data_IF_371943023107
#
_entry.id   IF_371943023107
#
_cell.length_a   1.000
_cell.length_b   1.000
_cell.length_c   1.000
_cell.angle_alpha   90.00
_cell.angle_beta   90.00
_cell.angle_gamma   90.00
#
_symmetry.space_group_name_H-M   'P 1'
#
loop_
_entity.id
_entity.type
_entity.pdbx_description
1 polymer ?
#
# COMPACT_ATOMS: atom_id res chain seq x y z
N UNK A 1 -4.67 48.72 -14.47
CA UNK A 1 -3.40 48.04 -13.93
C UNK A 1 -2.71 48.34 -12.98
N UNK A 2 -2.38 49.25 -11.93
CA UNK A 2 -1.56 48.69 -10.82
C UNK A 2 -2.23 47.85 -9.76
N UNK A 3 -3.67 48.14 -9.21
CA UNK A 3 -4.57 47.45 -8.51
C UNK A 3 -4.15 45.94 -9.03
N UNK A 4 -4.97 45.08 -10.88
CA UNK A 4 -4.88 43.79 -11.03
C UNK A 4 -3.72 43.70 -11.32
N UNK A 5 -2.05 44.33 -11.54
CA UNK A 5 -1.55 43.71 -11.01
C UNK A 5 -0.57 43.33 -9.88
N UNK A 6 -0.89 43.83 -9.08
CA UNK A 6 -1.04 43.37 -7.73
C UNK A 6 -1.92 42.26 -7.10
N UNK A 7 -3.27 42.15 -7.36
CA UNK A 7 -4.13 41.43 -7.69
C UNK A 7 -3.48 39.72 -8.02
N UNK A 8 -2.72 39.83 -9.42
CA UNK A 8 -2.29 38.54 -10.10
C UNK A 8 -1.32 38.17 -9.30
N UNK A 9 -0.18 39.20 -8.34
CA UNK A 9 0.72 38.99 -7.86
C UNK A 9 0.74 38.20 -6.48
N UNK A 10 -0.77 38.39 -5.80
CA UNK A 10 -1.03 37.75 -4.73
C UNK A 10 -1.69 36.42 -4.59
N UNK A 11 -2.28 36.33 -5.74
CA UNK A 11 -2.92 34.86 -6.77
C UNK A 11 -2.01 34.34 -6.57
N UNK A 12 -0.95 34.62 -7.93
CA UNK A 12 0.49 33.74 -7.60
C UNK A 12 1.19 33.38 -6.78
N UNK A 13 1.55 33.99 -5.60
CA UNK A 13 1.84 33.94 -4.71
C UNK A 13 0.92 33.29 -3.47
N UNK A 14 -0.19 33.10 -3.58
CA UNK A 14 -0.79 31.98 -2.65
C UNK A 14 -0.53 31.07 -3.61
N UNK A 15 -0.74 30.82 -4.70
CA UNK A 15 -0.66 29.40 -5.83
C UNK A 15 0.91 29.11 -5.68
N UNK A 16 1.80 29.54 -4.99
CA UNK A 16 3.21 29.36 -4.64
C UNK A 16 2.93 28.40 -3.05
N UNK A 17 2.64 29.58 -2.58
CA UNK A 17 2.47 29.04 -0.89
C UNK A 17 1.24 27.64 -1.09
N UNK A 18 0.13 27.60 -1.77
CA UNK A 18 -0.17 26.70 -1.54
C UNK A 18 0.53 25.24 -2.52
N UNK A 19 1.46 25.38 -2.94
CA UNK A 19 2.51 24.09 -3.60
C UNK A 19 3.13 23.96 -2.40
N UNK A 20 3.46 24.65 -1.34
CA UNK A 20 4.45 24.30 0.00
C UNK A 20 3.43 23.35 1.05
N UNK A 21 1.93 23.64 0.78
CA UNK A 21 1.22 22.91 2.17
C UNK A 21 1.42 21.19 1.60
N UNK A 22 1.51 20.74 2.61
CA UNK A 22 1.50 18.94 2.54
C UNK A 22 0.31 18.56 3.56
N UNK A 23 -0.64 17.55 3.05
CA UNK A 23 -1.26 17.28 3.44
C UNK A 23 -1.19 15.71 4.45
N UNK A 24 -1.61 15.85 5.39
CA UNK A 24 -1.76 14.06 5.82
C UNK A 24 -3.44 13.53 6.27
N UNK A 25 -3.30 12.90 4.94
CA UNK A 25 -4.51 11.97 4.94
C UNK A 25 -4.39 10.64 5.72
N UNK A 26 -5.52 10.60 6.62
CA UNK A 26 -5.35 8.60 7.14
C UNK A 26 -6.89 8.61 7.52
N UNK A 27 -7.73 7.16 7.45
CA UNK A 27 -8.82 6.72 7.55
C UNK A 27 -9.14 7.52 9.45
N UNK A 28 -10.21 8.25 9.24
CA UNK A 28 -10.86 8.57 10.58
C UNK A 28 -10.46 8.04 11.59
N UNK A 29 -11.41 6.45 11.04
CA UNK A 29 -11.47 5.71 12.08
C UNK A 29 -10.10 4.37 12.17
N UNK A 30 -9.05 3.58 13.25
CA UNK A 30 -8.23 2.66 13.33
C UNK A 30 -8.41 1.87 14.19
N UNK A 31 -9.15 0.72 14.18
CA UNK A 31 -9.52 -0.44 15.15
C UNK A 31 -8.29 -1.19 14.82
N UNK A 32 -7.54 -1.77 16.20
CA UNK A 32 -6.35 -2.52 16.52
C UNK A 32 -6.54 -3.35 17.16
N UNK A 33 -6.26 -4.80 17.10
CA UNK A 33 -6.12 -5.52 18.36
C UNK A 33 -7.03 -7.54 17.90
N UNK A 34 -6.51 -8.08 18.61
CA UNK A 34 -7.33 -9.26 18.21
C UNK A 34 -8.91 -9.03 18.28
N UNK A 35 -9.26 -9.66 17.52
CA UNK A 35 -10.58 -9.85 17.28
C UNK A 35 -11.78 -8.25 17.18
N UNK A 36 -10.73 -7.60 16.52
CA UNK A 36 -11.41 -6.05 16.33
C UNK A 36 -12.05 -6.32 15.02
N UNK A 37 -12.44 -7.57 14.49
CA UNK A 37 -13.05 -7.54 13.38
C UNK A 37 -14.76 -7.62 14.22
N UNK A 38 -14.48 -8.08 15.18
CA UNK A 38 -15.99 -8.06 16.09
C UNK A 38 -16.45 -6.83 16.54
N UNK A 39 -15.65 -5.26 15.93
CA UNK A 39 -16.58 -4.51 16.49
C UNK A 39 -17.39 -3.96 14.82
N UNK A 40 -17.14 -4.51 13.51
CA UNK A 40 -17.11 -3.84 12.14
C UNK A 40 -18.49 -3.74 12.68
N UNK A 41 -19.89 -4.71 13.06
CA UNK A 41 -21.09 -4.52 13.17
C UNK A 41 -21.54 -3.15 13.23
N UNK A 42 -20.09 -2.42 14.76
CA UNK A 42 -20.90 -1.13 15.42
C UNK A 42 -20.71 -0.37 14.54
N UNK A 43 -19.24 -0.51 13.67
CA UNK A 43 -18.66 0.38 12.77
C UNK A 43 -19.69 0.61 11.48
N UNK A 44 -20.29 -0.25 11.11
CA UNK A 44 -21.48 -0.46 9.97
C UNK A 44 -22.63 0.74 10.67
N UNK A 45 -23.05 0.60 11.82
CA UNK A 45 -24.27 0.95 12.61
C UNK A 45 -24.23 2.35 12.55
N UNK A 46 -22.93 2.53 13.02
CA UNK A 46 -22.65 3.88 13.46
C UNK A 46 -22.74 4.81 11.98
N UNK A 47 -22.33 4.42 10.82
CA UNK A 47 -22.59 5.18 9.82
C UNK A 47 -23.63 4.90 8.87
N UNK A 48 -24.81 4.53 9.71
CA UNK A 48 -26.35 4.38 8.51
C UNK A 48 -26.24 3.31 7.98
N UNK A 49 -25.07 2.19 8.17
CA UNK A 49 -24.82 1.04 7.12
C UNK A 49 -26.38 0.12 7.15
N UNK A 50 -26.74 -0.48 6.55
CA UNK A 50 -27.93 -1.31 6.51
C UNK A 50 -27.83 -2.50 6.06
N UNK A 51 -27.17 -2.64 4.62
CA UNK A 51 -26.68 -3.72 4.20
C UNK A 51 -25.01 -3.32 3.21
N UNK A 52 -24.37 -4.28 3.53
CA UNK A 52 -23.10 -4.70 3.27
C UNK A 52 -22.69 -5.26 2.35
N UNK A 53 -22.50 -5.00 1.46
CA UNK A 53 -21.21 -5.86 -0.21
C UNK A 53 -20.06 -5.97 1.12
N UNK A 54 -19.80 -7.46 0.80
CA UNK A 54 -18.61 -7.46 1.72
C UNK A 54 -17.48 -8.60 0.34
N UNK A 55 -16.61 -7.58 -0.17
CA UNK A 55 -15.72 -8.03 -1.38
C UNK A 55 -14.73 -9.13 -0.44
N UNK A 56 -14.45 -9.91 -0.59
CA UNK A 56 -13.41 -11.41 -0.05
C UNK A 56 -12.55 -11.75 -0.89
N UNK A 57 -11.44 -11.99 0.25
CA UNK A 57 -10.77 -13.30 -0.81
C UNK A 57 -11.04 -14.34 -0.59
N UNK A 58 -11.38 -15.17 -1.97
CA UNK A 58 -12.26 -16.36 -1.92
C UNK A 58 -11.48 -17.57 -0.92
N UNK A 59 -10.04 -17.56 -0.83
CA UNK A 59 -9.49 -18.67 0.19
C UNK A 59 -10.00 -18.47 1.90
N UNK A 60 -9.87 -17.26 2.28
CA UNK A 60 -10.74 -17.00 3.52
C UNK A 60 -11.76 -17.19 3.76
N UNK A 61 -12.93 -16.98 2.85
CA UNK A 61 -14.29 -17.33 2.67
C UNK A 61 -14.07 -18.40 3.20
N UNK A 62 -13.92 -19.32 2.16
CA UNK A 62 -13.95 -21.36 2.32
C UNK A 62 -13.17 -21.48 3.80
N UNK A 63 -11.87 -20.43 4.17
CA UNK A 63 -11.65 -20.99 5.67
C UNK A 63 -12.64 -20.95 6.58
N UNK A 64 -13.78 -20.09 6.28
CA UNK A 64 -15.01 -19.78 7.47
C UNK A 64 -13.95 -18.48 8.45
N UNK A 65 -13.07 -17.60 7.65
CA UNK A 65 -12.52 -16.55 8.31
C UNK A 65 -13.49 -15.49 8.43
N UNK A 66 -14.48 -15.17 7.39
CA UNK A 66 -15.62 -14.39 8.06
C UNK A 66 -16.59 -14.85 8.52
N UNK A 67 -16.94 -15.37 9.59
CA UNK A 67 -17.39 -15.98 10.57
C UNK A 67 -17.79 -14.56 11.95
N UNK A 68 -16.64 -14.49 12.18
CA UNK A 68 -16.20 -12.95 13.19
C UNK A 68 -17.22 -11.35 12.28
N UNK A 69 -16.94 -11.51 11.70
CA UNK A 69 -17.78 -10.43 10.50
C UNK A 69 -19.05 -10.84 10.35
N UNK A 70 -19.14 -12.07 9.99
CA UNK A 70 -21.27 -12.46 9.99
C UNK A 70 -21.29 -12.49 11.50
N UNK A 71 -21.11 -12.74 12.82
CA UNK A 71 -21.38 -12.60 13.87
C UNK A 71 -21.80 -10.95 13.70
N UNK A 72 -20.75 -10.27 13.87
CA UNK A 72 -20.84 -8.84 14.10
C UNK A 72 -21.81 -8.00 13.87
N UNK A 73 -22.08 -8.65 12.26
CA UNK A 73 -23.40 -7.90 11.77
C UNK A 73 -24.30 -8.27 12.01
N UNK A 74 -25.01 -9.92 12.23
CA UNK A 74 -26.04 -9.73 12.72
C UNK A 74 -26.77 -9.17 14.40
N UNK A 75 -25.74 -9.25 15.16
CA UNK A 75 -25.76 -8.67 16.06
C UNK A 75 -26.39 -7.21 16.20
N UNK A 76 -26.24 -6.37 14.84
CA UNK A 76 -26.73 -5.44 14.60
C UNK A 76 -27.90 -4.79 13.95
N UNK A 77 -27.95 -5.93 13.36
CA UNK A 77 -28.72 -6.12 12.37
C UNK A 77 -28.29 -5.55 11.00
N UNK A 78 -27.08 -5.70 10.57
CA UNK A 78 -26.93 -5.35 9.23
C UNK A 78 -26.88 -6.62 8.41
N UNK A 79 -27.26 -6.55 7.29
CA UNK A 79 -27.25 -7.29 6.33
C UNK A 79 -26.45 -7.71 5.54
N UNK A 80 -25.62 -8.69 4.83
CA UNK A 80 -24.53 -8.92 4.05
C UNK A 80 -24.64 -9.78 2.94
N UNK A 81 -24.03 -9.08 2.01
CA UNK A 81 -24.54 -10.14 0.48
C UNK A 81 -22.89 -10.10 0.46
N UNK A 82 -22.35 -11.36 0.13
CA UNK A 82 -21.16 -11.58 0.10
C UNK A 82 -20.53 -11.77 -1.68
N UNK A 83 -19.72 -11.29 -1.71
CA UNK A 83 -18.86 -11.27 -3.13
C UNK A 83 -17.40 -12.28 -3.01
N UNK A 84 -17.05 -13.29 -3.17
CA UNK A 84 -15.81 -13.80 -3.66
C UNK A 84 -14.89 -13.78 -4.41
N UNK A 85 -13.73 -12.46 -4.01
CA UNK A 85 -12.64 -11.94 -5.29
C UNK A 85 -12.71 -13.67 -6.14
N UNK A 86 -12.44 -13.47 -7.53
CA UNK A 86 -11.44 -14.56 -7.99
C UNK A 86 -10.53 -14.46 -7.93
N UNK A 87 -9.71 -16.03 -8.05
CA UNK A 87 -8.43 -16.32 -8.07
C UNK A 87 -7.26 -15.15 -8.47
N UNK A 88 -6.37 -14.27 -7.86
CA UNK A 88 -5.34 -13.29 -8.82
C UNK A 88 -5.67 -11.97 -8.18
N UNK A 89 -4.49 -11.52 -9.18
CA UNK A 89 -5.45 -9.52 -9.01
C UNK A 89 -6.61 -9.27 -9.66
N UNK A 90 -7.86 -8.84 -9.18
CA UNK A 90 -9.03 -8.62 -9.67
C UNK A 90 -8.50 -7.68 -10.41
N UNK A 91 -8.92 -7.69 -11.93
CA UNK A 91 -9.33 -6.71 -13.04
C UNK A 91 -10.29 -5.74 -13.47
N UNK A 92 -10.08 -5.01 -13.94
CA UNK A 92 -11.61 -4.15 -14.29
C UNK A 92 -12.94 -4.68 -14.65
N UNK A 93 -12.87 -5.98 -15.07
CA UNK A 93 -14.31 -7.02 -15.56
C UNK A 93 -14.16 -7.40 -13.64
N UNK A 94 -13.54 -7.46 -13.14
CA UNK A 94 -14.17 -8.07 -11.61
C UNK A 94 -14.65 -6.90 -11.11
N UNK A 95 -14.22 -5.45 -10.94
CA UNK A 95 -15.05 -4.66 -10.65
C UNK A 95 -16.04 -4.25 -10.81
N UNK A 96 -16.04 -4.21 -12.34
CA UNK A 96 -17.29 -4.53 -12.94
C UNK A 96 -18.67 -4.68 -12.25
N UNK A 97 -18.12 -6.20 -12.46
CA UNK A 97 -19.21 -7.50 -11.81
C UNK A 97 -19.53 -7.50 -10.41
N UNK A 98 -18.60 -6.82 -9.56
CA UNK A 98 -19.05 -6.78 -8.64
C UNK A 98 -19.93 -5.31 -8.08
N UNK A 99 -19.77 -4.12 -8.94
CA UNK A 99 -20.39 -3.10 -8.64
C UNK A 99 -22.15 -3.61 -9.55
N UNK A 100 -22.22 -4.08 -10.67
CA UNK A 100 -23.60 -4.67 -11.20
C UNK A 100 -23.93 -5.23 -9.97
N UNK A 101 -23.38 -6.63 -9.04
CA UNK A 101 -24.10 -7.16 -8.07
C UNK A 101 -24.11 -6.58 -6.59
N UNK A 102 -23.18 -5.34 -6.35
CA UNK A 102 -23.61 -4.66 -5.23
C UNK A 102 -25.26 -3.73 -5.48
N UNK A 103 -25.17 -3.21 -6.90
CA UNK A 103 -26.78 -2.49 -6.86
C UNK A 103 -27.71 -3.53 -7.04
N UNK A 104 -27.19 -4.73 -7.52
CA UNK A 104 -28.73 -5.81 -7.76
C UNK A 104 -29.25 -5.90 -5.85
N UNK A 105 -27.92 -6.10 -5.27
CA UNK A 105 -28.55 -6.30 -4.20
C UNK A 105 -28.69 -5.51 -2.83
N UNK A 106 -29.01 -4.05 -3.84
CA UNK A 106 -29.12 -3.08 -2.95
C UNK A 106 -28.47 -2.25 -1.44
N UNK A 107 -26.71 -2.98 -1.99
CA UNK A 107 -25.92 -2.53 -0.39
C UNK A 107 -25.91 -1.30 -1.15
N UNK A 108 -25.98 -0.63 0.79
CA UNK A 108 -25.38 0.80 1.34
C UNK A 108 -24.58 0.97 2.06
N UNK A 109 -23.45 0.13 2.17
CA UNK A 109 -21.76 0.17 2.50
C UNK A 109 -20.98 -1.18 1.69
N UNK A 110 -19.70 -1.09 1.46
CA UNK A 110 -18.72 -1.52 1.34
C UNK A 110 -17.84 -2.49 2.19
N UNK A 111 -17.62 -3.68 2.58
CA UNK A 111 -16.38 -4.24 3.80
C UNK A 111 -15.22 -4.83 2.23
N UNK A 112 -14.13 -4.39 2.47
CA UNK A 112 -12.79 -4.74 1.93
C UNK A 112 -12.28 -6.05 2.61
N UNK A 113 -12.27 -7.10 2.55
CA UNK A 113 -11.50 -8.18 3.45
C UNK A 113 -10.62 -8.94 2.77
N UNK A 114 -9.80 -8.49 2.60
CA UNK A 114 -8.21 -9.54 1.88
C UNK A 114 -6.95 -8.67 1.98
N UNK A 115 -5.76 -8.81 1.00
CA UNK A 115 -4.92 -8.88 0.97
C UNK A 115 -5.16 -7.03 -0.32
N UNK A 116 -3.87 -6.12 -0.44
CA UNK A 116 -4.25 -5.51 -1.32
C UNK A 116 -4.55 -5.21 -2.74
N UNK A 117 -4.88 -6.21 -3.17
CA UNK A 117 -5.58 -6.44 -4.73
C UNK A 117 -7.30 -6.04 -4.51
N UNK A 118 -7.40 -6.68 -3.14
CA UNK A 118 -9.06 -7.23 -2.66
C UNK A 118 -9.23 -5.98 -1.97
N UNK A 119 -8.47 -5.05 -1.34
CA UNK A 119 -8.74 -3.68 -0.68
C UNK A 119 -8.69 -2.20 -1.90
N UNK A 120 -8.02 -2.64 -2.85
CA UNK A 120 -7.89 -1.87 -4.27
C UNK A 120 -8.92 -2.29 -4.83
N UNK A 121 -9.91 -2.96 -5.30
CA UNK A 121 -10.52 -3.53 -5.96
C UNK A 121 -12.28 -3.29 -5.54
N UNK A 122 -12.26 -3.45 -3.74
CA UNK A 122 -13.38 -2.50 -3.15
C UNK A 122 -13.22 -1.32 -2.89
N UNK A 123 -11.75 -0.49 -2.59
CA UNK A 123 -12.33 1.03 -3.28
C UNK A 123 -13.02 0.93 -4.69
N UNK A 124 -12.32 0.61 -5.38
CA UNK A 124 -13.04 0.87 -6.77
C UNK A 124 -14.56 0.53 -6.61
N UNK A 125 -14.65 -0.66 -6.61
CA UNK A 125 -16.57 -0.60 -6.79
C UNK A 125 -16.96 0.57 -5.71
N UNK A 126 -16.68 0.45 -4.39
CA UNK A 126 -17.27 1.49 -3.52
C UNK A 126 -17.49 3.05 -4.19
N UNK A 127 -16.92 3.48 -5.12
CA UNK A 127 -16.52 5.00 -5.53
C UNK A 127 -17.47 4.57 -7.02
N UNK A 128 -17.09 3.25 -8.08
CA UNK A 128 -17.77 3.24 -8.91
C UNK A 128 -18.92 3.69 -8.96
N UNK A 129 -19.58 2.16 -8.17
CA UNK A 129 -20.80 2.32 -7.81
C UNK A 129 -21.92 3.69 -8.01
N UNK A 130 -21.29 4.61 -7.05
CA UNK A 130 -22.00 5.99 -6.74
C UNK A 130 -21.88 7.02 -8.46
N UNK A 131 -20.81 6.56 -8.85
CA UNK A 131 -20.16 7.30 -10.08
C UNK A 131 -20.87 6.61 -11.84
N UNK A 132 -21.55 6.10 -11.78
CA UNK A 132 -21.76 5.09 -13.14
C UNK A 132 -21.76 5.40 -14.11
N UNK A 133 -20.99 7.14 -14.63
CA UNK A 133 -20.96 7.47 -15.91
C UNK A 133 -19.19 7.64 -15.79
N UNK A 134 -18.77 7.40 -15.29
CA UNK A 134 -17.28 7.10 -14.99
C UNK A 134 -16.51 5.75 -15.33
N UNK A 135 -15.00 6.58 -15.39
CA UNK A 135 -14.20 5.00 -15.97
C UNK A 135 -13.11 5.24 -14.43
N UNK A 136 -12.85 4.34 -14.15
CA UNK A 136 -10.85 4.56 -13.53
C UNK A 136 -10.03 5.33 -14.18
N UNK A 137 -9.94 4.66 -15.59
CA UNK A 137 -8.93 5.42 -16.55
C UNK A 137 -9.51 7.04 -17.14
N UNK A 138 -10.88 7.46 -16.99
CA UNK A 138 -11.32 8.89 -16.83
C UNK A 138 -10.74 9.27 -15.76
N UNK A 139 -10.98 8.83 -14.70
CA UNK A 139 -10.48 9.86 -13.37
C UNK A 139 -9.14 9.97 -13.39
N UNK A 140 -8.92 11.66 -12.67
CA UNK A 140 -7.85 12.11 -12.13
C UNK A 140 -7.64 12.29 -10.75
N UNK A 141 -6.42 12.96 -10.08
CA UNK A 141 -6.55 13.06 -8.83
C UNK A 141 -7.75 14.27 -8.49
N UNK A 142 -7.51 15.18 -9.66
CA UNK A 142 -8.79 16.21 -9.61
C UNK A 142 -10.11 16.02 -9.66
N UNK A 143 -10.30 15.20 -9.85
CA UNK A 143 -11.69 14.76 -10.90
C UNK A 143 -13.00 15.16 -9.66
N UNK A 144 -13.90 15.49 -10.15
CA UNK A 144 -15.17 16.00 -9.83
C UNK A 144 -16.08 14.52 -9.40
N UNK A 145 -15.94 13.89 -8.09
CA UNK A 145 -16.97 12.68 -8.11
C UNK A 145 -17.57 12.79 -7.03
N UNK A 146 -19.01 11.78 -7.25
CA UNK A 146 -19.43 11.95 -6.32
C UNK A 146 -19.08 10.87 -4.92
N UNK A 147 -19.25 11.85 -3.75
CA UNK A 147 -19.32 10.59 -2.69
C UNK A 147 -19.29 9.22 -2.84
N UNK A 148 -18.12 8.21 -2.50
CA UNK A 148 -18.23 6.75 -2.22
C UNK A 148 -19.62 6.34 -1.53
N UNK A 149 -19.86 4.95 -1.67
CA UNK A 149 -20.47 4.40 -0.11
C UNK A 149 -19.18 4.03 1.12
N UNK A 150 -19.70 4.07 1.94
CA UNK A 150 -19.00 3.68 3.74
C UNK A 150 -18.15 2.60 3.02
N UNK A 151 -17.03 2.37 3.58
CA UNK A 151 -15.75 1.43 3.19
C UNK A 151 -15.27 1.26 4.47
N UNK A 152 -14.88 -0.11 4.90
CA UNK A 152 -14.70 -0.47 6.06
C UNK A 152 -13.52 -1.77 5.28
N UNK A 153 -12.38 -1.32 5.37
CA UNK A 153 -11.33 -1.57 4.88
C UNK A 153 -10.71 -2.76 6.14
N UNK A 154 -10.31 -4.27 6.16
CA UNK A 154 -10.25 -5.05 6.84
C UNK A 154 -8.47 -6.06 6.08
N UNK A 155 -7.95 -5.56 6.52
CA UNK A 155 -6.12 -6.01 5.84
C UNK A 155 -5.87 -7.24 6.41
N UNK A 156 -5.58 -8.44 5.26
CA UNK A 156 -5.53 -9.80 5.55
C UNK A 156 -3.73 -10.22 5.20
N UNK A 157 -3.37 -9.25 5.00
CA UNK A 157 -1.89 -9.44 4.44
C UNK A 157 -1.27 -7.82 5.36
N UNK A 158 -0.19 -8.09 5.41
CA UNK A 158 0.88 -6.89 6.25
C UNK A 158 1.74 -6.67 5.23
N UNK A 159 1.43 -5.85 4.56
CA UNK A 159 2.45 -4.96 3.48
C UNK A 159 1.85 -3.73 2.78
N UNK A 160 0.76 -4.11 2.35
CA UNK A 160 0.45 -2.88 1.39
C UNK A 160 -0.08 -1.66 1.90
N UNK A 161 -0.07 -1.37 3.45
CA UNK A 161 -1.05 -0.71 4.02
C UNK A 161 -2.42 -0.50 3.13
N UNK A 162 -3.09 -0.56 2.19
CA UNK A 162 -3.85 0.04 1.11
C UNK A 162 -5.33 0.29 1.96
N UNK A 163 -5.97 -0.15 3.21
CA UNK A 163 -6.43 -0.02 4.34
C UNK A 163 -6.24 1.66 4.36
N UNK A 164 -5.11 2.47 4.31
CA UNK A 164 -5.13 3.57 4.49
C UNK A 164 -4.37 4.81 3.83
N UNK A 165 -4.77 3.97 2.55
CA UNK A 165 -4.28 5.06 1.19
C UNK A 165 -5.57 5.41 0.56
N UNK A 166 -5.38 6.46 0.15
CA UNK A 166 -6.34 7.08 -1.13
C UNK A 166 -6.13 6.53 -2.66
N UNK A 167 -5.39 5.40 -2.52
CA UNK A 167 -4.84 4.94 -4.02
C UNK A 167 -5.42 3.70 -4.17
N UNK A 168 -6.16 3.60 -5.23
CA UNK A 168 -6.49 2.08 -6.11
C UNK A 168 -5.53 1.57 -7.02
N UNK A 169 -5.16 0.37 -7.31
CA UNK A 169 -4.31 -0.19 -8.10
C UNK A 169 -5.53 -1.23 -8.81
N UNK A 170 -5.57 -1.29 -10.05
CA UNK A 170 -6.73 -2.32 -11.02
C UNK A 170 -6.26 -2.40 -12.00
N UNK A 171 -5.75 -3.86 -12.41
CA UNK A 171 -4.82 -4.48 -13.50
C UNK A 171 -6.36 -4.34 -14.57
N UNK A 172 -6.00 -3.64 -16.30
CA UNK A 172 -6.99 -3.52 -17.18
C UNK A 172 -6.51 -5.20 -18.11
N UNK A 173 -7.75 -5.40 -18.24
CA UNK A 173 -7.81 -6.98 -18.65
C UNK A 173 -7.62 -6.78 -19.76
N UNK A 174 -7.23 -5.47 -21.01
CA UNK A 174 -7.53 -5.55 -21.77
C UNK A 174 -5.41 -5.62 -22.25
N UNK A 175 -5.20 -4.41 -21.44
CA UNK A 175 -3.60 -4.38 -21.84
C UNK A 175 -2.84 -5.00 -20.91
N UNK A 176 -3.37 -5.59 -20.18
CA UNK A 176 -2.63 -5.78 -18.89
C UNK A 176 -1.79 -5.27 -18.30
N UNK A 177 -1.76 -3.95 -18.39
CA UNK A 177 -1.26 -2.95 -17.89
C UNK A 177 -1.78 -2.53 -16.39
N UNK A 178 -1.64 -2.07 -15.19
CA UNK A 178 -1.66 -1.50 -13.97
C UNK A 178 -2.74 0.03 -13.87
N UNK A 179 -3.62 0.21 -13.60
CA UNK A 179 -4.14 1.35 -13.89
C UNK A 179 -4.85 2.34 -12.35
N UNK A 180 -3.69 3.12 -12.17
CA UNK A 180 -3.50 3.74 -10.60
C UNK A 180 -4.53 4.66 -10.49
N UNK A 181 -5.47 5.25 -9.42
CA UNK A 181 -5.84 6.08 -9.35
C UNK A 181 -5.61 6.36 -7.89
N UNK A 182 -5.34 7.72 -7.82
CA UNK A 182 -5.29 8.58 -6.14
C UNK A 182 -6.19 9.80 -6.05
N UNK A 183 -6.88 9.58 -5.57
CA UNK A 183 -7.74 10.12 -5.00
C UNK A 183 -8.89 10.38 -3.65
N UNK A 184 -8.61 11.31 -3.06
CA UNK A 184 -9.08 11.50 -1.60
C UNK A 184 -10.34 10.91 -1.57
N UNK A 185 -11.37 10.65 -2.07
CA UNK A 185 -12.56 9.52 -1.95
C UNK A 185 -12.07 8.38 -1.99
N UNK A 186 -10.55 7.66 -2.22
CA UNK A 186 -10.44 6.42 -1.90
C UNK A 186 -10.45 5.85 -0.65
N UNK A 187 -9.83 7.19 0.35
CA UNK A 187 -9.45 6.45 1.57
C UNK A 187 -10.65 6.35 2.72
N UNK A 188 -10.44 4.93 2.80
CA UNK A 188 -11.57 4.23 4.33
C UNK A 188 -12.02 4.76 4.65
N UNK A 189 -13.34 4.36 5.45
CA UNK A 189 -13.38 5.24 6.58
C UNK A 189 -13.17 4.51 7.92
N UNK A 190 -12.92 3.53 8.10
CA UNK A 190 -12.47 2.64 8.79
C UNK A 190 -11.37 1.37 8.37
N UNK A 191 -9.76 1.62 9.12
CA UNK A 191 -9.22 -0.01 8.69
C UNK A 191 -9.50 -0.78 9.90
N UNK A 192 -9.54 -1.67 9.73
CA UNK A 192 -9.82 -3.16 10.97
C UNK A 192 -8.39 -4.04 11.52
N UNK A 193 -7.40 -3.97 11.73
CA UNK A 193 -6.83 -4.42 12.33
C UNK A 193 -6.43 -5.57 12.92
N UNK A 194 -7.20 -6.89 12.93
CA UNK A 194 -7.20 -7.89 13.54
C UNK A 194 -5.99 -9.07 12.97
N UNK A 195 -5.42 -9.18 13.82
CA UNK A 195 -4.09 -10.46 13.36
C UNK A 195 -4.44 -11.84 13.21
N UNK A 196 -6.03 -11.96 14.04
CA UNK A 196 -6.51 -13.42 13.60
C UNK A 196 -6.93 -13.71 12.22
N UNK A 197 -6.77 -12.60 11.54
CA UNK A 197 -7.43 -13.34 9.95
C UNK A 197 -5.96 -13.01 9.20
N UNK A 198 -5.16 -13.01 9.81
CA UNK A 198 -3.32 -13.03 9.35
C UNK A 198 -2.61 -14.17 9.57
N UNK A 199 -3.11 -15.16 10.17
CA UNK A 199 -2.48 -16.40 11.50
C UNK A 199 -2.17 -17.39 10.30
N UNK A 200 -3.35 -17.36 9.50
CA UNK A 200 -2.67 -18.70 8.16
C UNK A 200 -2.11 -18.05 6.88
N UNK A 201 -1.44 -16.94 6.74
CA UNK A 201 -0.67 -16.35 6.01
C UNK A 201 0.30 -17.16 5.94
N UNK A 202 1.17 -17.77 4.53
CA UNK A 202 2.39 -18.74 4.33
C UNK A 202 3.38 -17.99 4.59
N UNK A 203 4.56 -18.68 5.20
CA UNK A 203 5.72 -17.78 5.24
C UNK A 203 6.27 -17.17 4.51
N UNK A 204 6.32 -17.52 3.38
CA UNK A 204 6.63 -16.73 1.64
C UNK A 204 6.40 -15.75 1.86
N UNK A 205 4.75 -15.71 2.26
CA UNK A 205 3.71 -14.92 1.58
C UNK A 205 4.19 -13.55 2.86
N UNK A 206 4.42 -13.96 4.36
CA UNK A 206 4.53 -12.86 5.05
C UNK A 206 5.50 -12.38 4.86
N UNK A 207 7.04 -13.39 4.18
CA UNK A 207 8.30 -12.61 4.29
C UNK A 207 8.05 -11.73 2.93
N UNK A 208 7.49 -11.77 2.00
CA UNK A 208 7.53 -11.01 1.22
C UNK A 208 6.76 -9.82 1.05
N UNK A 209 5.34 -9.58 1.82
CA UNK A 209 4.42 -8.64 2.43
C UNK A 209 5.39 -7.37 3.78
N UNK A 210 5.96 -8.36 4.16
CA UNK A 210 7.05 -7.88 5.26
C UNK A 210 7.99 -6.73 4.57
N UNK A 211 8.86 -7.10 3.29
CA UNK A 211 9.77 -7.00 3.29
C UNK A 211 9.22 -5.50 2.18
N UNK A 212 8.34 -5.65 1.67
CA UNK A 212 7.17 -4.64 1.11
C UNK A 212 7.21 -3.73 2.14
N UNK A 213 6.29 -3.85 3.26
CA UNK A 213 5.80 -3.10 4.30
C UNK A 213 7.26 -1.98 5.14
N UNK A 214 8.37 -2.60 4.93
CA UNK A 214 9.45 -2.27 5.06
C UNK A 214 10.10 -1.24 4.29
N UNK A 215 9.85 -1.77 2.81
CA UNK A 215 10.40 -0.43 1.84
C UNK A 215 9.35 0.91 1.63
N UNK A 216 8.04 -0.01 1.66
CA UNK A 216 7.07 1.53 2.37
C UNK A 216 7.75 2.80 3.20
N UNK A 217 7.88 1.75 4.67
CA UNK A 217 8.20 2.72 5.62
C UNK A 217 9.85 3.49 5.25
N UNK A 218 10.84 2.88 4.95
CA UNK A 218 12.37 3.59 4.12
C UNK A 218 11.91 4.52 3.00
N UNK A 219 11.48 4.16 2.36
CA UNK A 219 11.13 5.49 1.22
C UNK A 219 10.14 6.20 1.78
N UNK A 220 9.64 6.29 2.17
CA UNK A 220 8.92 7.17 3.42
C UNK A 220 9.29 7.99 3.66
N UNK A 221 10.13 7.64 4.72
CA UNK A 221 11.05 8.28 5.49
C UNK A 221 11.98 8.83 5.14
N UNK A 222 12.93 8.23 3.48
CA UNK A 222 13.75 8.75 2.99
C UNK A 222 13.13 10.08 1.80
N UNK A 223 11.94 10.30 1.44
CA UNK A 223 11.20 10.79 0.37
C UNK A 223 11.08 12.22 0.77
N UNK A 224 11.35 13.16 -0.20
CA UNK A 224 10.89 14.92 -0.66
C UNK A 224 9.99 15.19 0.00
N UNK A 225 8.79 14.60 -0.25
CA UNK A 225 7.45 15.09 1.05
C UNK A 225 7.41 14.60 2.28
N UNK A 226 8.06 13.70 2.68
CA UNK A 226 8.47 13.48 4.25
C UNK A 226 8.22 14.63 5.19
N UNK A 227 7.33 14.60 6.06
CA UNK A 227 7.17 15.46 7.38
C UNK A 227 7.30 14.90 8.91
N UNK A 228 7.36 15.62 9.66
CA UNK A 228 7.62 15.00 11.12
C UNK A 228 6.43 13.78 11.29
N UNK A 229 5.22 13.79 10.66
CA UNK A 229 4.02 13.18 11.02
C UNK A 229 4.20 11.56 10.73
N UNK A 230 4.83 11.81 9.35
CA UNK A 230 5.14 10.09 8.44
C UNK A 230 6.39 9.99 8.81
N UNK A 231 7.34 10.80 9.21
CA UNK A 231 9.01 10.20 9.85
C UNK A 231 8.36 9.42 11.27
N UNK A 232 7.49 10.08 11.79
CA UNK A 232 7.46 9.40 12.75
C UNK A 232 6.96 8.27 13.04
N UNK A 233 5.78 8.37 12.30
CA UNK A 233 5.47 6.62 11.88
C UNK A 233 6.13 5.51 10.82
N UNK A 234 7.14 6.60 9.57
CA UNK A 234 8.14 5.56 9.49
C UNK A 234 9.38 4.89 10.01
N UNK A 235 9.51 5.63 11.15
CA UNK A 235 10.46 4.92 11.80
C UNK A 235 10.09 3.95 13.24
N UNK A 236 8.82 4.29 13.29
CA UNK A 236 8.24 3.23 14.48
C UNK A 236 7.67 1.77 13.31
N UNK A 237 7.32 1.67 12.08
CA UNK A 237 7.14 1.01 11.21
C UNK A 237 8.55 -0.07 11.03
N UNK A 238 9.71 0.59 11.40
CA UNK A 238 10.80 -0.03 10.65
C UNK A 238 11.64 -0.74 12.28
N UNK A 239 11.13 -0.29 13.52
CA UNK A 239 11.94 -0.74 14.50
C UNK A 239 10.40 -2.31 14.52
N UNK A 240 9.34 -1.87 14.54
CA UNK A 240 8.24 -3.16 14.68
C UNK A 240 8.43 -4.22 13.86
N UNK A 241 9.20 -3.88 12.51
CA UNK A 241 9.36 -4.65 11.39
C UNK A 241 10.34 -5.58 11.52
N UNK A 242 11.51 -4.80 12.22
CA UNK A 242 13.00 -5.66 12.30
C UNK A 242 12.72 -6.66 13.43
N UNK A 243 11.91 -5.93 14.27
CA UNK A 243 11.77 -7.08 15.56
C UNK A 243 10.64 -8.41 15.43
N UNK A 244 9.79 -8.01 14.29
CA UNK A 244 8.59 -9.04 14.64
C UNK A 244 8.62 -9.58 12.91
N UNK A 245 9.11 -9.35 12.14
CA UNK A 245 8.94 -10.05 10.73
C UNK A 245 9.94 -11.14 10.70
N UNK A 246 10.92 -11.74 10.94
CA UNK A 246 11.71 -12.96 11.31
C UNK A 246 10.84 -13.77 12.41
N UNK A 247 10.22 -13.24 13.32
CA UNK A 247 9.32 -14.12 14.37
C UNK A 247 8.01 -14.27 13.33
N UNK A 248 6.95 -13.87 12.65
CA UNK A 248 5.78 -13.91 11.98
C UNK A 248 5.64 -15.28 11.22
N UNK A 249 7.34 -14.93 10.28
CA UNK A 249 8.02 -16.19 9.32
C UNK A 249 8.48 -17.31 9.64
N UNK A 250 9.02 -17.59 11.00
CA UNK A 250 9.95 -18.39 11.39
C UNK A 250 8.49 -19.27 12.81
N UNK A 251 7.85 -18.71 13.19
CA UNK A 251 6.30 -19.09 13.41
C UNK A 251 4.86 -18.17 13.50
N UNK A 252 4.25 -18.94 12.30
CA UNK A 252 3.49 -17.72 11.57
C UNK A 252 2.21 -18.12 12.53
N UNK A 253 1.90 -19.06 13.97
CA UNK A 253 1.04 -18.44 15.04
C UNK A 253 1.48 -17.90 16.23
N UNK A 254 2.24 -16.92 16.27
CA UNK A 254 2.73 -15.89 17.50
C UNK A 254 1.85 -14.66 16.19
N UNK A 255 0.88 -14.52 17.18
CA UNK A 255 -0.25 -13.75 17.08
C UNK A 255 0.20 -12.29 17.37
N UNK A 256 1.06 -11.64 18.07
CA UNK A 256 1.50 -10.89 19.00
C UNK A 256 2.73 -10.04 17.58
N UNK A 257 3.88 -11.17 16.96
CA UNK A 257 4.27 -11.23 15.51
C UNK A 257 3.36 -10.34 14.72
N UNK A 258 2.33 -11.28 14.81
CA UNK A 258 1.62 -10.58 13.49
C UNK A 258 0.55 -9.39 13.73
N UNK A 259 0.41 -9.53 14.87
CA UNK A 259 -0.32 -7.44 15.25
C UNK A 259 0.47 -6.80 14.40
N UNK A 260 2.01 -6.79 15.51
CA UNK A 260 3.19 -5.96 15.46
C UNK A 260 3.07 -5.71 14.12
N UNK A 261 2.76 -6.75 13.19
CA UNK A 261 3.51 -6.49 11.32
C UNK A 261 2.36 -5.82 10.90
N UNK A 262 0.90 -6.03 11.32
CA UNK A 262 0.37 -5.37 11.26
C UNK A 262 -0.37 -4.24 10.97
N UNK A 263 -0.05 -3.53 12.39
CA UNK A 263 0.07 -2.28 12.96
C UNK A 263 1.57 -1.76 12.71
N UNK A 264 2.37 -2.21 11.96
CA UNK A 264 3.43 -2.10 11.22
C UNK A 264 3.27 -1.57 10.11
N UNK A 265 2.59 -2.14 9.09
CA UNK A 265 2.31 -2.33 7.77
C UNK A 265 1.10 -1.10 7.53
N UNK A 266 0.45 -0.85 8.80
CA UNK A 266 -0.78 0.00 8.43
C UNK A 266 0.01 1.34 8.63
N UNK A 267 0.81 2.01 9.96
CA UNK A 267 2.02 2.82 9.79
C UNK A 267 2.52 3.29 8.68
N UNK A 268 3.14 2.28 7.99
CA UNK A 268 3.98 2.58 7.29
C UNK A 268 3.26 2.94 5.56
N UNK A 269 1.74 2.44 5.92
CA UNK A 269 0.92 2.68 4.99
C UNK A 269 0.33 4.31 4.60
N UNK A 270 0.19 4.62 6.23
CA UNK A 270 -0.19 6.31 6.57
C UNK A 270 1.33 7.43 5.96
N UNK A 271 2.57 6.89 6.47
CA UNK A 271 3.56 7.57 6.37
C UNK A 271 3.69 7.59 4.88
N UNK A 272 3.61 6.78 3.42
CA UNK A 272 4.17 6.70 2.69
C UNK A 272 2.74 7.13 1.45
N UNK A 273 1.69 7.22 2.05
CA UNK A 273 0.09 7.67 1.08
C UNK A 273 0.47 9.32 1.32
N UNK A 274 1.30 9.59 2.16
CA UNK A 274 1.54 11.35 2.76
C UNK A 274 2.93 11.48 1.93
N UNK A 275 3.77 10.71 2.43
CA UNK A 275 5.04 11.18 1.98
C UNK A 275 5.67 10.63 0.30
N UNK A 276 4.96 10.10 -0.17
CA UNK A 276 5.35 9.38 -1.45
C UNK A 276 6.12 7.72 -1.03
N UNK A 277 6.93 7.51 -2.30
CA UNK A 277 7.59 6.33 -2.22
C UNK A 277 8.95 6.51 -3.27
N UNK A 278 9.77 5.89 -3.48
CA UNK A 278 10.94 6.41 -4.54
C UNK A 278 11.44 5.55 -5.40
N UNK A 279 12.99 5.42 -5.73
CA UNK A 279 13.04 4.76 -6.81
C UNK A 279 13.32 3.14 -6.77
N UNK A 280 12.61 2.37 -5.46
CA UNK A 280 12.86 1.19 -5.32
C UNK A 280 11.29 0.71 -6.02
N UNK A 281 10.27 1.09 -5.44
CA UNK A 281 8.63 1.07 -6.11
C UNK A 281 8.67 1.44 -7.54
N UNK A 282 9.65 2.11 -8.10
CA UNK A 282 9.47 2.75 -9.43
C UNK A 282 9.98 1.55 -10.33
N UNK A 283 11.28 1.40 -9.60
CA UNK A 283 12.51 0.03 -10.59
C UNK A 283 11.09 -1.21 -10.40
N UNK A 284 11.16 -1.70 -9.28
CA UNK A 284 10.02 -2.93 -8.62
C UNK A 284 9.06 -3.01 -9.89
N UNK A 285 8.14 -2.06 -10.00
CA UNK A 285 6.69 -2.25 -10.71
C UNK A 285 7.08 -2.64 -12.17
N UNK A 286 8.13 -2.86 -12.82
CA UNK A 286 8.86 -2.68 -14.19
C UNK A 286 8.69 -4.22 -14.42
N UNK A 287 9.70 -5.14 -13.53
CA UNK A 287 10.41 -6.46 -13.73
C UNK A 287 9.22 -7.28 -12.96
N UNK A 288 8.14 -7.01 -12.27
CA UNK A 288 7.16 -7.35 -11.80
C UNK A 288 6.30 -7.41 -12.74
N UNK A 289 5.81 -6.79 -13.53
CA UNK A 289 5.02 -6.89 -14.77
C UNK A 289 4.96 -7.50 -15.35
N UNK A 290 7.00 -7.57 -15.85
CA UNK A 290 7.10 -8.34 -17.31
C UNK A 290 7.76 -9.61 -16.65
N UNK A 291 7.56 -9.69 -15.45
CA UNK A 291 8.40 -11.39 -15.69
C UNK A 291 7.55 -11.81 -14.22
N UNK A 292 6.18 -11.20 -13.99
CA UNK A 292 5.35 -11.76 -13.14
C UNK A 292 5.79 -12.02 -11.33
N UNK A 293 6.94 -11.72 -11.24
CA UNK A 293 7.76 -11.59 -10.10
C UNK A 293 6.69 -10.52 -8.89
N UNK A 294 6.79 -11.15 -8.04
CA UNK A 294 5.91 -11.20 -6.98
C UNK A 294 6.12 -9.80 -6.08
N UNK A 295 5.17 -8.56 -5.59
CA UNK A 295 5.77 -7.06 -5.83
C UNK A 295 6.70 -6.96 -4.20
N UNK A 296 6.29 -7.61 -3.34
CA UNK A 296 7.15 -7.58 -2.17
C UNK A 296 8.55 -8.15 -2.60
N UNK A 297 8.60 -9.37 -3.43
CA UNK A 297 9.75 -9.93 -3.68
C UNK A 297 11.04 -9.20 -5.14
N UNK A 298 10.25 -8.27 -5.60
CA UNK A 298 11.03 -7.48 -6.52
C UNK A 298 11.54 -6.28 -6.03
N UNK A 299 10.47 -5.71 -4.87
CA UNK A 299 11.21 -4.75 -3.33
C UNK A 299 12.36 -5.05 -2.95
N UNK A 300 12.24 -6.45 -2.11
CA UNK A 300 13.35 -6.77 -1.52
C UNK A 300 14.64 -6.96 -2.22
N UNK A 301 14.38 -7.34 -4.02
CA UNK A 301 15.61 -7.69 -4.79
C UNK A 301 16.53 -6.13 -5.08
N UNK A 302 15.56 -5.02 -4.91
CA UNK A 302 16.06 -3.74 -5.64
C UNK A 302 16.71 -3.02 -4.28
N UNK A 303 15.60 -3.28 -3.47
CA UNK A 303 15.99 -2.00 -1.77
C UNK A 303 17.25 -1.81 -1.26
N UNK A 304 18.37 -2.93 -1.01
CA UNK A 304 19.75 -2.55 -0.78
C UNK A 304 20.18 -1.92 -1.79
N UNK A 305 20.08 -1.97 -3.31
CA UNK A 305 20.81 -1.20 -4.12
C UNK A 305 20.00 -0.02 -4.39
N UNK A 306 19.03 0.43 -4.48
CA UNK A 306 18.99 2.32 -4.23
C UNK A 306 19.01 2.72 -3.03
N UNK A 307 18.99 1.99 -1.76
CA UNK A 307 19.55 2.44 -0.61
C UNK A 307 20.76 2.87 -0.88
N UNK A 308 21.60 2.45 -1.40
CA UNK A 308 22.84 2.51 -2.14
C UNK A 308 23.06 3.42 -3.10
N UNK A 309 22.51 3.69 -3.77
CA UNK A 309 21.91 5.08 -4.40
C UNK A 309 21.83 6.09 -3.67
N UNK A 310 21.03 6.24 -2.94
CA UNK A 310 20.17 6.85 -2.38
C UNK A 310 21.02 7.69 -1.15
N UNK A 311 21.58 6.88 -0.65
CA UNK A 311 22.24 7.02 0.64
C UNK A 311 23.34 8.43 0.46
N UNK A 312 23.63 8.83 -0.74
CA UNK A 312 24.47 9.88 -1.26
C UNK A 312 24.12 11.69 -0.64
N UNK A 313 22.59 11.35 -0.71
CA UNK A 313 22.00 12.42 -0.08
C UNK A 313 21.33 11.82 1.43
N UNK A 314 20.59 10.87 2.07
CA UNK A 314 19.89 10.86 2.90
C UNK A 314 20.95 9.67 4.16
N UNK A 315 22.70 10.61 4.58
CA UNK A 315 23.00 9.72 5.28
C UNK A 315 22.39 9.52 6.52
N UNK A 316 22.29 10.86 7.13
CA UNK A 316 21.82 10.87 8.57
C UNK A 316 19.81 9.85 8.49
N UNK A 317 19.57 9.97 7.99
CA UNK A 317 17.97 9.40 7.80
C UNK A 317 18.71 7.81 7.95
N UNK A 318 19.47 7.48 6.75
CA UNK A 318 19.63 6.20 7.15
C UNK A 318 20.49 5.65 8.34
N UNK A 319 20.99 6.51 8.78
CA UNK A 319 21.53 6.31 9.71
C UNK A 319 20.64 5.57 11.53
N UNK A 320 19.14 6.39 11.24
CA UNK A 320 18.26 6.35 11.67
C UNK A 320 17.57 5.15 11.32
N UNK A 321 17.66 4.76 10.14
CA UNK A 321 16.76 3.38 9.65
C UNK A 321 17.25 2.42 10.30
N UNK A 322 18.77 2.26 10.62
CA UNK A 322 20.03 1.16 10.68
C UNK A 322 19.80 1.13 12.19
N UNK A 323 19.50 2.49 13.25
CA UNK A 323 19.12 2.31 14.58
C UNK A 323 18.06 1.39 14.63
N UNK A 324 16.84 2.24 14.23
CA UNK A 324 15.44 2.05 14.39
C UNK A 324 15.46 0.11 14.07
N UNK A 325 16.15 -0.14 13.18
CA UNK A 325 15.59 -1.66 12.63
C UNK A 325 16.26 -2.74 13.78
N UNK A 326 17.45 -2.27 14.19
CA UNK A 326 18.45 -2.66 15.34
C UNK A 326 18.53 -2.54 16.35
N UNK A 327 17.88 -1.39 16.93
CA UNK A 327 18.60 -0.74 17.99
C UNK A 327 19.65 -1.10 18.61
N UNK A 328 20.60 -0.27 17.90
CA UNK A 328 22.46 -0.32 17.77
C UNK A 328 22.54 0.79 17.44
N UNK A 329 23.76 1.63 17.40
CA UNK A 329 24.93 2.95 16.87
C UNK A 329 24.61 2.16 15.45
N UNK A 330 24.01 2.49 14.31
CA UNK A 330 24.44 2.61 13.02
C UNK A 330 24.89 4.03 12.59
N UNK A 331 25.65 4.01 10.94
CA UNK A 331 25.59 4.82 10.19
C UNK A 331 24.66 4.22 8.83
N UNK A 332 24.94 4.94 7.80
CA UNK A 332 23.94 4.61 6.24
C UNK A 332 24.45 3.10 5.47
N UNK A 333 25.65 2.82 5.94
CA UNK A 333 26.27 1.49 5.95
C UNK A 333 25.68 0.30 6.30
N UNK A 334 25.94 0.44 7.55
CA UNK A 334 25.34 -0.53 8.13
C UNK A 334 23.65 -0.98 8.28
N UNK A 335 22.96 0.54 8.03
CA UNK A 335 21.88 0.85 7.78
C UNK A 335 21.22 -0.22 6.52
N UNK A 336 22.09 -0.16 5.52
CA UNK A 336 22.09 -0.64 3.73
C UNK A 336 22.01 -2.56 4.29
N UNK A 337 23.49 -2.51 5.43
CA UNK A 337 23.93 -4.49 5.48
C UNK A 337 22.63 -4.53 6.21
N UNK A 338 21.89 -3.86 7.71
CA UNK A 338 21.06 -4.72 8.40
C UNK A 338 19.85 -5.13 7.35
N UNK A 339 19.75 -4.12 6.37
CA UNK A 339 18.20 -4.71 5.65
C UNK A 339 18.46 -5.62 4.79
N UNK A 340 19.93 -5.69 4.10
CA UNK A 340 20.11 -6.59 3.35
C UNK A 340 19.92 -8.07 4.04
N UNK A 341 20.81 -8.37 5.44
CA UNK A 341 20.41 -8.98 6.51
C UNK A 341 19.06 -9.65 6.49
N UNK A 342 18.12 -8.56 7.03
CA UNK A 342 17.03 -8.95 7.45
C UNK A 342 16.16 -9.52 6.15
N UNK A 343 16.54 -9.22 4.46
CA UNK A 343 15.73 -9.69 3.45
C UNK A 343 16.51 -11.38 3.57
N UNK A 344 17.74 -11.89 3.97
CA UNK A 344 18.22 -12.70 3.77
C UNK A 344 17.81 -13.78 4.45
N UNK A 345 17.70 -13.23 5.79
CA UNK A 345 17.07 -13.80 7.17
C UNK A 345 15.63 -14.37 7.36
N UNK A 346 14.74 -13.76 6.23
CA UNK A 346 13.34 -14.20 6.18
C UNK A 346 13.14 -14.62 4.69
N UNK A 347 14.48 -15.18 4.26
CA UNK A 347 14.38 -16.16 2.83
C UNK A 347 14.39 -15.32 1.52
N UNK A 348 14.30 -14.07 1.36
CA UNK A 348 14.26 -13.19 0.46
C UNK A 348 15.02 -13.09 -0.63
N UNK A 349 16.14 -13.90 -0.34
CA UNK A 349 17.53 -13.48 -1.04
C UNK A 349 17.64 -14.09 -2.91
N UNK A 350 16.32 -14.28 -3.56
CA UNK A 350 16.86 -14.06 -4.34
C UNK A 350 16.93 -12.78 -5.24
N UNK A 351 17.85 -12.97 -6.53
CA UNK A 351 18.54 -11.79 -7.69
C UNK A 351 17.40 -11.72 -8.26
N UNK A 352 17.75 -10.80 -9.39
CA UNK A 352 16.61 -10.36 -10.65
C UNK A 352 16.96 -11.43 -11.66
N UNK A 353 18.50 -11.87 -11.81
CA UNK A 353 18.89 -12.68 -12.63
C UNK A 353 17.94 -14.43 -12.42
N UNK A 354 17.97 -14.79 -11.19
CA UNK A 354 17.36 -15.76 -10.46
C UNK A 354 15.55 -16.14 -11.51
N UNK A 355 15.11 -14.78 -11.53
CA UNK A 355 13.87 -14.64 -12.02
C UNK A 355 13.60 -14.35 -13.63
N UNK A 356 14.71 -14.23 -14.16
CA UNK A 356 14.56 -14.14 -15.83
C UNK A 356 15.59 -13.00 -16.36
N UNK A 357 15.67 -12.14 -15.11
CA UNK A 357 16.46 -10.68 -15.58
C UNK A 357 17.70 -10.39 -16.69
N UNK A 358 17.38 -9.99 -17.94
CA UNK A 358 18.42 -9.97 -18.58
C UNK A 358 18.67 -8.39 -18.91
N UNK A 359 20.11 -8.48 -19.44
CA UNK A 359 20.48 -6.88 -19.85
C UNK A 359 20.01 -6.72 -20.92
N UNK A 360 19.13 -7.15 -21.97
CA UNK A 360 18.51 -6.46 -22.47
C UNK A 360 17.08 -5.97 -22.29
N UNK A 361 16.50 -6.19 -20.68
CA UNK A 361 15.69 -5.83 -20.23
C UNK A 361 15.63 -4.12 -20.16
N UNK A 362 16.83 -4.00 -19.19
CA UNK A 362 16.99 -2.92 -18.62
C UNK A 362 16.60 -1.29 -18.88
N UNK A 363 17.13 -1.82 -20.22
CA UNK A 363 17.06 -0.08 -21.00
C UNK A 363 15.33 0.35 -20.73
N UNK A 364 14.33 -0.91 -21.43
CA UNK A 364 12.86 -0.21 -21.39
C UNK A 364 12.92 -0.58 -19.73
N UNK A 365 12.80 -1.20 -18.80
CA UNK A 365 12.37 -0.94 -17.26
C UNK A 365 13.34 0.42 -16.49
N UNK A 366 14.36 0.68 -17.13
CA UNK A 366 14.57 2.58 -16.57
C UNK A 366 14.04 3.28 -17.22
N UNK A 367 13.40 3.24 -18.85
CA UNK A 367 12.33 3.73 -19.10
C UNK A 367 11.26 4.39 -18.83
N UNK A 368 10.72 3.30 -18.69
CA UNK A 368 9.42 3.03 -17.26
C UNK A 368 9.41 2.90 -16.44
N UNK A 369 10.48 3.26 -15.24
CA UNK A 369 10.86 3.83 -13.92
C UNK A 369 11.01 5.38 -13.66
N UNK A 370 11.36 5.90 -15.24
CA UNK A 370 11.26 7.08 -15.29
C UNK A 370 10.07 8.04 -15.32
N UNK A 371 8.73 7.45 -15.96
CA UNK A 371 7.86 7.72 -15.99
C UNK A 371 6.64 7.28 -15.06
N UNK A 372 7.30 5.84 -13.84
CA UNK A 372 6.61 6.03 -12.35
C UNK A 372 6.52 7.01 -11.68
N UNK A 373 4.98 7.15 -11.33
CA UNK A 373 4.57 7.96 -10.38
C UNK A 373 5.57 8.33 -8.70
N UNK A 374 5.90 6.77 -8.78
CA UNK A 374 6.72 6.70 -7.21
C UNK A 374 7.97 7.51 -7.28
N UNK A 375 8.61 7.98 -8.52
CA UNK A 375 9.73 8.44 -8.67
C UNK A 375 9.93 9.80 -8.19
N UNK A 376 8.84 10.68 -8.34
CA UNK A 376 8.73 11.89 -8.48
C UNK A 376 9.05 12.37 -6.79
N UNK A 377 8.88 11.50 -5.72
CA UNK A 377 8.94 11.89 -4.49
C UNK A 377 10.56 11.44 -3.98
N UNK A 378 11.57 10.62 -5.07
CA UNK A 378 12.70 10.07 -4.84
C UNK A 378 13.98 10.98 -4.08
N UNK A 379 14.14 10.90 -2.97
CA UNK A 379 15.30 12.04 -2.55
C UNK A 379 16.54 12.77 -3.64
N UNK A 380 16.81 11.84 -4.25
CA UNK A 380 17.72 11.58 -5.71
C UNK A 380 17.71 11.33 -6.64
N UNK A 381 17.71 12.70 -7.66
CA UNK A 381 17.45 12.38 -9.10
C UNK A 381 18.08 11.44 -9.94
N UNK A 382 17.72 10.14 -10.84
CA UNK A 382 18.04 9.37 -11.19
C UNK A 382 17.93 9.79 -12.95
N UNK A 383 19.50 9.07 -13.27
CA UNK A 383 19.13 9.25 -14.90
C UNK A 383 18.87 7.71 -15.48
N UNK A 384 18.41 7.80 -16.66
CA UNK A 384 18.35 6.42 -17.32
C UNK A 384 18.87 5.79 -16.98
N UNK A 385 20.76 6.02 -17.29
CA UNK A 385 22.28 5.16 -17.13
C UNK A 385 21.88 4.87 -15.84
N UNK A 386 21.96 5.63 -14.85
CA UNK A 386 22.23 4.86 -13.17
C UNK A 386 20.97 3.87 -12.98
N UNK A 387 19.54 4.09 -13.62
CA UNK A 387 18.82 2.42 -13.47
C UNK A 387 19.52 1.49 -14.14
N UNK A 388 19.75 1.92 -15.23
CA UNK A 388 20.58 0.19 -15.70
C UNK A 388 21.08 0.21 -14.62
N UNK A 389 22.44 0.97 -14.42
CA UNK A 389 23.34 0.26 -13.76
C UNK A 389 22.68 -0.16 -12.47
N UNK A 390 21.92 0.26 -11.56
CA UNK A 390 21.15 -0.05 -10.59
C UNK A 390 20.25 -1.90 -10.98
N UNK A 391 19.72 -1.65 -11.85
CA UNK A 391 19.73 -3.02 -12.40
C UNK A 391 19.97 -3.83 -12.91
N UNK A 392 21.88 -3.62 -13.35
CA UNK A 392 22.84 -4.33 -13.38
C UNK A 392 23.32 -4.78 -12.24
N UNK A 393 23.61 -4.30 -11.14
CA UNK A 393 24.10 -4.39 -9.44
C UNK A 393 22.49 -5.58 -9.06
N UNK A 394 21.63 -5.60 -8.81
CA UNK A 394 20.36 -6.28 -8.59
C UNK A 394 20.62 -7.32 -9.15
N UNK A 395 21.03 -7.23 -10.57
CA UNK A 395 21.18 -8.46 -11.71
C UNK A 395 21.31 -10.18 -10.79
#
# INVERSE_FOLDING_TARGET
MQAELQTALFQAFDTLNLQRVKTFSVPPVTLCGLGALGACGQEAQARGVSHLFVMVDSFLHQAGMTAPLARSLAMKGVAMTVWPCPPGEPCITDVCAAVAQLREAACDGVVAFGGGSVLDAAKAVALLVTNPDQTLSAMAEHSTLRPRLPLIAVPTTAGTGSETTNVTVIIDAVSGRKQVLAHASLMPDVAILDAAVTEGVPPNVTAMTGIDALTHAIEAYSALNATPFTDSLAIGAIAMIGKSLPKAVGYGHDLAARENMLLASCMAGMAFSSAGLGLCHAMAHQPGAALHIPHGQANAMLLPTVMGFNRMVCRERFSQIGRALTNKKSDDRDAIAAVSELIAEVGQSKRLADAGAKPEHYSAWAQAALEDICLRSNPRTATQAQIIDLYAAAG
#
